data_IF_905636941083
#
_entry.id   IF_905636941083
#
_cell.length_a   1.000
_cell.length_b   1.000
_cell.length_c   1.000
_cell.angle_alpha   90.00
_cell.angle_beta   90.00
_cell.angle_gamma   90.00
#
_symmetry.space_group_name_H-M   'P 1'
#
loop_
_entity.id
_entity.type
_entity.pdbx_description
1 polymer ?
#
# COMPACT_ATOMS: atom_id res chain seq x y z
N UNK A 1 -0.77 20.02 27.31
CA UNK A 1 -1.13 20.22 25.69
C UNK A 1 0.14 19.45 25.51
N UNK A 2 0.12 19.13 23.85
CA UNK A 2 1.20 18.37 23.27
C UNK A 2 1.63 19.06 22.70
N UNK A 3 3.64 18.87 22.62
CA UNK A 3 4.63 19.73 21.96
C UNK A 3 4.00 19.12 20.58
N UNK A 4 5.10 19.90 19.77
CA UNK A 4 5.82 19.72 18.56
C UNK A 4 5.87 17.97 18.29
N UNK A 5 6.74 17.70 18.82
CA UNK A 5 7.26 16.16 18.18
C UNK A 5 6.17 15.19 18.49
N UNK A 6 5.83 15.24 19.40
CA UNK A 6 4.04 14.33 19.72
C UNK A 6 3.17 14.36 19.09
N UNK A 7 2.90 15.61 18.13
CA UNK A 7 2.05 15.74 17.58
C UNK A 7 2.55 15.25 16.00
N UNK A 8 4.33 15.65 15.94
CA UNK A 8 4.59 15.07 14.65
C UNK A 8 4.49 13.66 14.77
N UNK A 9 4.67 13.04 15.69
CA UNK A 9 4.83 11.27 15.92
C UNK A 9 3.38 10.36 15.66
N UNK A 10 2.47 11.51 16.49
CA UNK A 10 0.84 10.72 16.01
C UNK A 10 0.59 11.20 14.51
N UNK A 11 0.75 12.05 13.99
CA UNK A 11 0.59 12.81 12.51
C UNK A 11 1.50 11.31 11.75
N UNK A 12 2.92 10.69 12.10
CA UNK A 12 3.61 10.33 11.11
C UNK A 12 2.48 8.34 11.50
N UNK A 13 2.47 8.17 13.01
CA UNK A 13 1.62 7.27 12.74
C UNK A 13 0.34 6.70 11.88
N UNK A 14 -0.31 8.14 12.02
CA UNK A 14 -1.72 7.80 10.93
C UNK A 14 -1.15 8.02 9.66
N UNK A 15 -0.18 8.79 9.41
CA UNK A 15 0.30 9.19 7.94
C UNK A 15 0.78 7.69 7.15
N UNK A 16 1.44 6.77 8.04
CA UNK A 16 1.52 5.24 7.47
C UNK A 16 0.60 4.37 7.61
N UNK A 17 -0.36 4.66 7.92
CA UNK A 17 -1.66 3.88 7.76
C UNK A 17 -2.00 3.56 6.68
N UNK A 18 -1.93 4.41 5.57
CA UNK A 18 -2.05 3.90 4.09
C UNK A 18 -1.75 3.00 3.48
N UNK A 19 -0.23 2.57 4.13
CA UNK A 19 -0.23 0.89 4.05
C UNK A 19 -1.01 -0.45 4.28
N UNK A 20 -2.27 -0.18 5.13
CA UNK A 20 -3.64 -0.97 5.74
C UNK A 20 -4.02 -0.96 4.51
N UNK A 21 -4.86 0.14 3.91
CA UNK A 21 -5.36 0.23 2.32
C UNK A 21 -4.64 -0.83 1.47
N UNK A 22 -3.68 -0.34 0.68
CA UNK A 22 -2.78 -0.57 0.23
C UNK A 22 -2.46 -2.92 -0.14
N UNK A 23 -2.38 -3.15 1.44
CA UNK A 23 -1.75 -4.24 1.60
C UNK A 23 -3.22 -5.15 1.71
N UNK A 24 -4.36 -4.38 2.16
CA UNK A 24 -5.57 -5.08 1.78
C UNK A 24 -5.96 -5.26 0.20
N UNK A 25 -5.64 -3.92 -0.08
CA UNK A 25 -6.63 -4.24 -1.82
C UNK A 25 -5.28 -5.27 -2.46
N UNK A 26 -4.09 -4.98 -2.46
CA UNK A 26 -3.48 -5.83 -3.15
C UNK A 26 -3.46 -7.55 -2.70
N UNK A 27 -3.77 -7.55 -1.37
CA UNK A 27 -3.86 -9.06 -0.92
C UNK A 27 -5.23 -9.50 -1.67
N UNK A 28 -5.99 -9.05 -1.50
CA UNK A 28 -8.11 -9.23 -1.77
C UNK A 28 -7.53 -9.54 -3.60
N UNK A 29 -6.76 -8.08 -4.36
CA UNK A 29 -6.51 -8.39 -5.42
C UNK A 29 -6.00 -9.55 -6.29
N UNK A 30 -4.59 -10.38 -5.22
CA UNK A 30 -3.95 -11.10 -5.62
C UNK A 30 -4.41 -12.61 -5.21
N UNK A 31 -5.56 -12.52 -4.20
CA UNK A 31 -6.70 -13.70 -4.10
C UNK A 31 -6.99 -14.22 -5.42
N UNK A 32 -7.83 -13.14 -5.89
CA UNK A 32 -8.77 -13.00 -7.03
C UNK A 32 -7.94 -13.29 -8.17
N UNK A 33 -6.80 -12.81 -8.35
CA UNK A 33 -5.81 -13.48 -9.85
C UNK A 33 -5.40 -14.85 -9.24
N UNK A 34 -5.62 -15.49 -8.12
CA UNK A 34 -4.93 -16.82 -8.20
C UNK A 34 -6.24 -17.66 -8.42
N UNK A 35 -7.36 -17.51 -8.16
CA UNK A 35 -8.32 -18.14 -8.64
C UNK A 35 -8.88 -17.79 -9.73
N UNK A 36 -8.35 -16.74 -10.56
CA UNK A 36 -8.42 -16.93 -12.21
C UNK A 36 -7.71 -17.48 -12.95
N UNK A 37 -6.45 -17.62 -12.37
CA UNK A 37 -5.46 -18.42 -13.04
C UNK A 37 -5.76 -20.07 -12.71
N UNK A 38 -6.31 -20.48 -11.72
CA UNK A 38 -7.13 -21.84 -11.57
C UNK A 38 -7.99 -22.03 -12.41
N UNK A 39 -8.72 -21.12 -12.99
CA UNK A 39 -9.86 -21.42 -13.59
C UNK A 39 -9.73 -21.52 -15.25
N UNK A 40 -8.77 -19.91 -15.61
CA UNK A 40 -8.00 -19.97 -17.14
C UNK A 40 -6.72 -19.71 -16.66
N UNK A 41 -6.00 -20.84 -16.41
CA UNK A 41 -4.64 -20.83 -16.92
C UNK A 41 -3.92 -20.40 -18.30
N UNK A 42 -4.52 -20.70 -19.33
CA UNK A 42 -4.38 -20.06 -20.42
C UNK A 42 -3.95 -18.39 -19.93
N UNK A 43 -4.71 -17.67 -19.11
CA UNK A 43 -4.55 -16.33 -18.83
C UNK A 43 -3.75 -15.96 -18.14
N UNK A 44 -3.16 -16.84 -17.77
CA UNK A 44 -1.90 -16.26 -16.74
C UNK A 44 -0.96 -15.34 -16.73
N UNK A 45 -0.36 -15.13 -18.08
CA UNK A 45 0.18 -14.14 -18.16
C UNK A 45 -0.28 -12.57 -17.90
N UNK A 46 -1.49 -12.67 -19.02
CA UNK A 46 -2.44 -11.59 -18.76
C UNK A 46 -2.60 -11.22 -17.22
N UNK A 47 -3.37 -11.93 -16.49
CA UNK A 47 -3.66 -11.68 -15.09
C UNK A 47 -2.65 -11.21 -14.50
N UNK A 48 -1.45 -12.03 -14.60
CA UNK A 48 0.45 -11.91 -13.75
C UNK A 48 0.45 -9.86 -13.86
N UNK A 49 0.17 -9.92 -15.48
CA UNK A 49 0.32 -8.80 -15.67
C UNK A 49 0.04 -7.69 -15.56
N UNK A 50 -1.90 -7.79 -15.41
CA UNK A 50 -2.70 -6.49 -14.86
C UNK A 50 -2.06 -6.65 -12.63
N UNK A 51 -2.09 -7.69 -12.53
CA UNK A 51 -1.98 -7.79 -11.13
C UNK A 51 -0.87 -6.86 -10.65
N UNK A 52 0.45 -6.85 -11.56
CA UNK A 52 1.56 -6.17 -10.89
C UNK A 52 1.12 -4.73 -10.91
N UNK A 53 0.84 -4.43 -12.50
CA UNK A 53 1.13 -3.03 -12.53
C UNK A 53 -0.07 -2.39 -11.69
N UNK A 54 -1.32 -3.22 -11.24
CA UNK A 54 -1.82 -2.41 -10.18
C UNK A 54 -1.61 -2.61 -9.07
N UNK A 55 -0.68 -3.79 -8.28
CA UNK A 55 -0.29 -3.52 -7.03
C UNK A 55 0.92 -2.70 -7.19
N UNK A 56 1.36 -2.26 -8.42
CA UNK A 56 2.55 -0.91 -8.25
C UNK A 56 1.71 -0.04 -7.75
N UNK A 57 0.81 0.27 -8.23
CA UNK A 57 0.01 1.45 -8.26
C UNK A 57 -0.56 1.76 -7.10
N UNK A 58 -1.01 0.25 -6.32
CA UNK A 58 -1.23 0.90 -4.88
C UNK A 58 -0.46 0.86 -3.93
N UNK A 59 0.52 0.34 -4.30
CA UNK A 59 1.92 0.40 -3.21
C UNK A 59 2.53 1.80 -3.01
N UNK A 60 2.07 2.39 -4.65
CA UNK A 60 2.44 3.96 -4.67
C UNK A 60 2.10 4.53 -3.42
N UNK A 61 0.44 4.63 -3.42
CA UNK A 61 -0.23 5.48 -2.48
C UNK A 61 0.39 4.78 -0.88
N UNK A 62 1.13 3.77 -0.28
CA UNK A 62 1.85 3.49 0.66
C UNK A 62 2.60 4.33 0.93
N UNK A 63 3.89 4.17 0.02
CA UNK A 63 5.22 4.87 0.00
C UNK A 63 4.83 5.90 -0.02
N UNK A 64 3.93 6.74 -0.30
CA UNK A 64 3.38 8.21 -0.30
C UNK A 64 3.32 8.60 1.07
N UNK A 65 2.46 7.76 1.94
CA UNK A 65 2.15 8.09 3.33
C UNK A 65 3.74 7.20 4.00
N UNK A 66 4.30 6.54 3.72
CA UNK A 66 5.45 6.14 4.33
C UNK A 66 6.59 7.09 4.27
N UNK A 67 6.66 8.09 2.60
CA UNK A 67 7.09 9.51 2.81
C UNK A 67 6.90 10.31 3.98
N UNK A 68 5.52 10.84 3.61
CA UNK A 68 5.17 12.10 4.51
C UNK A 68 5.48 11.51 6.25
N UNK A 69 5.39 10.28 6.62
CA UNK A 69 5.60 9.50 7.71
C UNK A 69 7.07 10.25 8.35
N UNK A 70 7.98 9.45 7.90
CA UNK A 70 9.39 9.59 7.22
C UNK A 70 9.77 11.19 8.04
N UNK A 71 9.44 11.91 6.62
CA UNK A 71 9.58 13.68 6.87
C UNK A 71 9.15 13.89 7.98
N UNK A 72 7.57 13.90 8.78
CA UNK A 72 7.13 14.39 10.06
C UNK A 72 8.20 13.72 10.93
N UNK A 73 9.21 12.82 11.08
CA UNK A 73 9.51 12.00 12.26
C UNK A 73 10.85 12.40 12.41
N UNK A 74 11.76 12.59 11.35
CA UNK A 74 13.42 13.47 10.75
C UNK A 74 13.30 14.76 11.15
N UNK A 75 12.30 15.84 10.60
CA UNK A 75 11.88 17.09 10.42
C UNK A 75 11.84 17.68 11.62
N UNK A 76 12.47 18.29 12.22
CA UNK A 76 12.07 18.79 13.47
C UNK A 76 12.09 20.47 13.51
#
# INVERSE_FOLDING_TARGET
MRNEEEINMIAAGIAVLTGIGAGLGIGIATSKAVEAIARQPEASGDINKALLLGSALAEATAIYGFVVALLLVIMK
#
